data_IF_604942021607
#
_entry.id   IF_604942021607
#
_cell.length_a   1.000
_cell.length_b   1.000
_cell.length_c   1.000
_cell.angle_alpha   90.00
_cell.angle_beta   90.00
_cell.angle_gamma   90.00
#
_symmetry.space_group_name_H-M   'P 1'
#
loop_
_entity.id
_entity.type
_entity.pdbx_description
1 polymer ?
#
# COMPACT_ATOMS: atom_id res chain seq x y z
N UNK A 1 21.71 -17.00 13.12
CA UNK A 1 20.50 -16.46 13.56
C UNK A 1 19.30 -16.92 13.09
N UNK A 2 18.53 -16.65 14.63
CA UNK A 2 17.16 -17.07 14.03
C UNK A 2 16.21 -16.76 13.74
N UNK A 3 15.19 -16.78 12.98
CA UNK A 3 14.01 -15.81 12.18
C UNK A 3 13.67 -14.23 13.35
N UNK A 4 13.66 -14.12 14.59
CA UNK A 4 13.53 -13.57 15.64
C UNK A 4 14.92 -12.10 15.28
N UNK A 5 15.82 -12.71 15.73
CA UNK A 5 17.40 -11.72 15.28
C UNK A 5 17.51 -11.04 14.15
N UNK A 6 16.79 -11.71 13.03
CA UNK A 6 17.30 -11.73 11.39
C UNK A 6 16.08 -10.66 10.98
N UNK A 7 14.83 -10.60 11.60
CA UNK A 7 13.46 -9.75 11.42
C UNK A 7 13.61 -8.21 12.40
N UNK A 8 14.18 -8.28 13.72
CA UNK A 8 15.08 -7.45 14.15
C UNK A 8 15.99 -6.42 13.80
N UNK A 9 17.10 -7.11 12.84
CA UNK A 9 18.47 -6.53 12.02
C UNK A 9 17.96 -5.91 10.99
N UNK A 10 16.83 -6.32 10.30
CA UNK A 10 16.62 -6.03 8.85
C UNK A 10 15.20 -5.07 9.15
N UNK A 11 14.53 -4.85 10.19
CA UNK A 11 13.71 -3.90 10.32
C UNK A 11 12.38 -4.10 9.75
N UNK A 12 11.85 -5.46 9.58
CA UNK A 12 10.62 -6.29 8.69
C UNK A 12 10.31 -7.58 9.98
N UNK A 13 9.19 -7.89 9.72
CA UNK A 13 8.07 -8.96 10.31
C UNK A 13 8.79 -10.05 10.10
N UNK A 14 8.98 -11.29 11.01
CA UNK A 14 9.00 -12.12 10.83
C UNK A 14 8.05 -12.94 9.61
N UNK A 15 6.67 -13.14 9.31
CA UNK A 15 6.03 -12.93 8.50
C UNK A 15 6.08 -12.79 6.92
N UNK A 16 6.95 -10.99 6.96
CA UNK A 16 7.44 -10.82 5.82
C UNK A 16 8.61 -11.59 5.48
N UNK A 17 9.48 -12.10 6.41
CA UNK A 17 10.56 -12.63 5.84
C UNK A 17 10.10 -13.91 5.04
N UNK A 18 9.54 -15.02 5.71
CA UNK A 18 8.48 -16.16 5.59
C UNK A 18 7.65 -15.83 4.29
N UNK A 19 7.07 -14.53 4.05
CA UNK A 19 6.55 -14.64 2.66
C UNK A 19 7.24 -14.33 2.05
N UNK A 20 8.34 -13.87 1.82
CA UNK A 20 9.80 -13.37 0.70
C UNK A 20 10.15 -15.07 0.82
N UNK A 21 10.23 -15.76 1.44
CA UNK A 21 11.12 -17.16 1.54
C UNK A 21 10.16 -17.40 0.29
N UNK A 22 8.15 -17.65 0.68
CA UNK A 22 7.77 -18.75 -0.23
C UNK A 22 7.55 -17.88 -1.42
N UNK A 23 7.48 -16.86 -1.58
CA UNK A 23 7.95 -16.13 -3.05
C UNK A 23 8.79 -16.32 -4.11
N UNK A 24 9.84 -16.74 -3.53
CA UNK A 24 11.40 -16.72 -3.95
C UNK A 24 11.76 -15.55 -3.96
N UNK A 25 11.48 -14.37 -3.31
CA UNK A 25 12.31 -13.28 -3.08
C UNK A 25 13.91 -13.52 -2.65
N UNK A 26 13.73 -14.52 -1.17
CA UNK A 26 14.92 -14.85 -0.78
C UNK A 26 15.11 -16.01 -1.10
N UNK A 27 16.66 -16.51 -0.88
CA UNK A 27 16.96 -17.72 -1.31
C UNK A 27 16.34 -18.55 -0.26
N UNK A 28 15.70 -19.89 -0.83
CA UNK A 28 15.57 -20.88 0.29
C UNK A 28 16.87 -20.64 1.58
N UNK A 29 15.57 -20.95 2.49
CA UNK A 29 16.97 -20.33 4.11
C UNK A 29 17.07 -21.91 4.66
N UNK A 30 18.17 -22.15 5.14
CA UNK A 30 18.88 -23.68 5.78
C UNK A 30 18.02 -23.87 7.14
N UNK A 31 17.62 -25.32 7.24
CA UNK A 31 17.40 -25.31 8.84
C UNK A 31 17.99 -26.53 9.55
N UNK A 32 18.34 -25.76 10.94
CA UNK A 32 19.27 -26.72 11.69
C UNK A 32 18.62 -28.23 11.96
N UNK A 33 18.93 -28.87 13.26
CA UNK A 33 18.51 -30.65 13.16
C UNK A 33 17.03 -30.20 14.03
N UNK A 34 16.98 -29.18 14.28
CA UNK A 34 15.59 -28.92 15.28
C UNK A 34 14.44 -28.30 13.92
N UNK A 35 14.93 -28.44 12.98
CA UNK A 35 13.94 -27.70 11.90
C UNK A 35 14.07 -26.41 11.49
N UNK A 36 14.54 -25.70 12.81
CA UNK A 36 14.70 -23.99 12.35
C UNK A 36 15.51 -23.52 11.48
N UNK A 37 14.73 -22.01 10.81
CA UNK A 37 15.50 -21.60 9.86
C UNK A 37 16.54 -20.92 10.65
N UNK A 38 17.73 -20.83 9.80
CA UNK A 38 19.06 -20.45 10.31
C UNK A 38 19.66 -19.62 9.17
N UNK A 39 19.66 -18.00 9.35
CA UNK A 39 19.88 -16.89 8.81
C UNK A 39 21.58 -16.91 8.88
N UNK A 40 22.37 -16.40 7.92
CA UNK A 40 23.69 -15.82 7.79
C UNK A 40 23.59 -14.20 7.55
N UNK A 41 24.77 -13.93 7.86
CA UNK A 41 24.99 -12.37 7.30
C UNK A 41 24.53 -11.92 5.97
N UNK A 42 24.94 -12.91 4.74
CA UNK A 42 24.42 -12.48 3.52
C UNK A 42 22.92 -12.69 3.22
N UNK A 43 21.95 -13.21 3.75
CA UNK A 43 20.72 -12.84 4.14
C UNK A 43 20.16 -11.57 4.63
N UNK A 44 20.74 -10.66 5.59
CA UNK A 44 20.57 -9.77 5.71
C UNK A 44 20.93 -8.95 4.73
N UNK A 45 22.04 -8.91 4.37
CA UNK A 45 22.76 -7.89 2.93
C UNK A 45 21.38 -8.03 2.16
N UNK A 46 21.15 -9.01 2.19
CA UNK A 46 20.31 -9.57 0.71
C UNK A 46 19.10 -8.70 1.07
N UNK A 47 17.80 -8.86 2.26
CA UNK A 47 17.20 -8.12 2.88
C UNK A 47 16.88 -6.84 2.93
N UNK A 48 18.22 -6.49 3.29
CA UNK A 48 18.51 -4.58 3.03
C UNK A 48 18.33 -3.78 1.35
N UNK A 49 19.09 -5.22 0.62
CA UNK A 49 18.80 -4.70 -1.03
C UNK A 49 17.55 -4.63 -0.86
N UNK A 50 16.64 -5.30 -0.68
CA UNK A 50 15.44 -5.62 -0.97
C UNK A 50 14.37 -4.37 -0.43
N UNK A 51 14.74 -3.83 0.98
CA UNK A 51 14.04 -2.59 1.59
C UNK A 51 14.54 -1.74 0.81
N UNK A 52 15.59 -1.50 0.67
CA UNK A 52 16.45 -0.31 -0.55
C UNK A 52 15.34 -0.39 -1.90
N UNK A 53 15.74 -1.39 -2.53
CA UNK A 53 14.29 -1.18 -3.38
C UNK A 53 13.37 -0.99 -3.65
N UNK A 54 12.73 -1.41 -2.41
CA UNK A 54 11.44 -0.99 -1.84
C UNK A 54 11.13 0.35 -1.46
N UNK A 55 12.22 1.35 -0.86
CA UNK A 55 11.88 2.24 -0.46
C UNK A 55 12.10 3.35 -1.88
N UNK A 56 12.62 3.35 -2.80
CA UNK A 56 12.25 3.15 -3.81
C UNK A 56 11.09 3.56 -4.84
N UNK A 57 10.09 2.85 -4.23
CA UNK A 57 9.28 2.45 -4.73
C UNK A 57 8.63 1.71 -5.81
N UNK A 58 9.43 0.54 -5.91
CA UNK A 58 9.87 -0.57 -6.88
C UNK A 58 8.57 -1.89 -5.98
N UNK A 59 7.98 -2.16 -6.67
CA UNK A 59 6.80 -3.28 -6.62
C UNK A 59 7.77 -4.78 -6.42
N UNK A 60 6.69 -5.37 -5.77
CA UNK A 60 7.79 -6.35 -5.15
C UNK A 60 7.74 -7.51 -6.32
N UNK A 61 7.03 -7.46 -7.30
CA UNK A 61 7.44 -8.38 -8.51
C UNK A 61 8.40 -7.64 -9.23
N UNK A 62 8.51 -5.98 -9.36
CA UNK A 62 9.84 -5.53 -9.92
C UNK A 62 10.62 -6.08 -9.35
N UNK A 63 10.59 -5.92 -7.56
CA UNK A 63 12.48 -6.03 -7.11
C UNK A 63 12.49 -7.82 -7.28
N UNK A 64 11.50 -8.31 -7.96
CA UNK A 64 11.81 -10.20 -7.62
C UNK A 64 12.29 -10.22 -8.82
N UNK A 65 12.17 -9.60 -10.01
CA UNK A 65 12.91 -9.78 -11.77
C UNK A 65 14.11 -8.83 -11.00
N UNK A 66 14.76 -7.90 -10.63
CA UNK A 66 15.92 -7.55 -10.59
C UNK A 66 16.56 -8.46 -10.02
N UNK A 67 15.88 -9.15 -8.45
CA UNK A 67 16.87 -9.90 -7.86
C UNK A 67 17.04 -11.49 -8.83
N UNK A 68 15.99 -11.55 -9.65
CA UNK A 68 16.25 -12.65 -10.57
C UNK A 68 17.19 -12.69 -11.07
N UNK A 69 17.71 -11.35 -12.31
CA UNK A 69 18.44 -10.49 -12.81
C UNK A 69 20.11 -10.96 -12.37
N UNK A 70 19.60 -10.46 -11.10
CA UNK A 70 21.14 -10.26 -9.93
C UNK A 70 21.64 -11.44 -9.92
N UNK A 71 20.94 -12.78 -9.59
CA UNK A 71 21.77 -14.01 -9.57
C UNK A 71 22.40 -14.62 -11.15
N UNK A 72 21.74 -13.65 -12.42
CA UNK A 72 22.47 -14.46 -13.57
C UNK A 72 23.75 -13.76 -14.04
N UNK A 73 24.53 -12.53 -12.62
CA UNK A 73 25.50 -11.87 -12.87
C UNK A 73 25.43 -10.49 -13.43
N UNK A 74 27.05 -10.46 -14.18
CA UNK A 74 27.12 -8.92 -14.74
C UNK A 74 26.65 -8.58 -16.45
N UNK A 75 26.03 -9.96 -16.95
CA UNK A 75 25.93 -9.58 -18.14
C UNK A 75 23.68 -9.06 -18.16
N UNK A 76 23.48 -9.10 -16.41
CA UNK A 76 21.65 -8.58 -17.09
C UNK A 76 22.17 -6.89 -16.64
N UNK A 77 23.38 -6.18 -15.87
CA UNK A 77 23.57 -4.84 -15.43
C UNK A 77 22.26 -4.36 -16.42
N UNK A 78 22.68 -3.89 -17.21
CA UNK A 78 21.63 -3.37 -18.41
C UNK A 78 20.23 -3.62 -18.30
N UNK A 79 19.87 -4.74 -18.07
CA UNK A 79 18.32 -4.99 -17.66
C UNK A 79 18.04 -4.43 -16.41
N UNK A 80 18.84 -4.59 -15.29
CA UNK A 80 18.42 -4.39 -13.92
C UNK A 80 19.10 -2.49 -13.66
N UNK A 81 19.53 -1.98 -14.61
CA UNK A 81 19.47 -0.83 -14.72
C UNK A 81 17.68 -0.06 -15.54
N UNK A 82 17.44 -0.60 -16.19
CA UNK A 82 16.07 -0.67 -17.03
C UNK A 82 14.96 -0.39 -15.53
N UNK A 83 15.05 -1.30 -15.01
CA UNK A 83 13.85 -1.35 -13.79
C UNK A 83 13.96 -0.28 -12.85
N UNK A 84 15.29 0.11 -12.39
CA UNK A 84 15.21 1.39 -12.05
C UNK A 84 14.79 2.00 -12.13
N UNK A 85 15.31 2.80 -13.65
CA UNK A 85 15.09 3.70 -14.71
C UNK A 85 13.61 3.76 -14.59
N UNK A 86 12.73 2.68 -14.95
CA UNK A 86 11.12 2.56 -14.67
C UNK A 86 10.43 3.20 -13.70
N UNK A 87 11.03 2.69 -12.79
CA UNK A 87 10.60 3.02 -10.73
C UNK A 87 10.67 5.07 -10.70
N UNK A 88 11.93 5.41 -10.94
CA UNK A 88 12.15 6.40 -11.32
C UNK A 88 11.40 7.40 -12.34
N UNK A 89 10.79 6.99 -13.27
CA UNK A 89 9.84 7.61 -14.05
C UNK A 89 8.28 7.87 -13.07
N UNK A 90 8.02 6.05 -12.96
CA UNK A 90 6.62 6.47 -12.00
C UNK A 90 6.74 7.63 -10.68
N UNK A 91 7.91 7.55 -10.31
CA UNK A 91 7.72 8.45 -9.12
C UNK A 91 7.49 10.21 -9.31
N UNK A 92 8.28 10.58 -10.29
CA UNK A 92 8.13 11.32 -11.05
C UNK A 92 6.71 11.71 -11.81
N UNK A 93 6.32 11.10 -12.18
CA UNK A 93 4.73 11.01 -12.65
C UNK A 93 4.00 10.99 -11.54
N UNK A 94 4.24 10.35 -10.19
CA UNK A 94 3.40 10.96 -9.35
C UNK A 94 4.06 11.98 -8.79
N UNK A 95 4.89 12.56 -8.82
CA UNK A 95 5.23 14.03 -8.28
C UNK A 95 4.72 14.70 -9.20
N UNK A 96 4.21 14.68 -10.88
CA UNK A 96 3.80 15.66 -11.47
C UNK A 96 2.16 16.11 -11.03
N UNK A 97 2.04 14.22 -10.46
CA UNK A 97 0.23 14.49 -10.19
C UNK A 97 0.07 14.93 -8.98
N UNK A 98 0.71 14.90 -8.27
CA UNK A 98 1.00 15.85 -6.72
C UNK A 98 0.76 17.34 -6.63
N UNK A 99 1.69 17.52 -7.59
CA UNK A 99 1.84 18.83 -7.88
C UNK A 99 0.40 19.78 -8.92
N UNK A 100 -0.29 18.91 -9.25
CA UNK A 100 -1.49 19.17 -9.91
C UNK A 100 -2.27 19.20 -9.09
N UNK A 101 -2.26 18.34 -8.35
CA UNK A 101 -3.32 18.21 -6.70
C UNK A 101 -3.24 18.89 -6.22
N UNK A 102 -2.46 19.43 -5.70
CA UNK A 102 -1.69 21.19 -4.87
C UNK A 102 -2.46 22.28 -5.55
N UNK A 103 -2.22 22.28 -6.96
CA UNK A 103 -2.40 23.29 -7.56
C UNK A 103 -4.18 23.81 -7.92
N UNK A 104 -4.66 22.73 -7.99
CA UNK A 104 -6.28 22.83 -7.55
C UNK A 104 -6.82 23.08 -6.15
N UNK A 105 -5.92 22.78 -5.41
CA UNK A 105 -6.38 22.82 -3.85
C UNK A 105 -6.16 24.05 -3.59
N UNK A 106 -5.13 25.03 -4.59
CA UNK A 106 -4.79 26.35 -3.96
C UNK A 106 -5.74 27.06 -4.90
N UNK A 107 -6.15 26.91 -6.07
CA UNK A 107 -7.49 27.42 -6.70
C UNK A 107 -8.51 27.56 -6.37
N UNK A 108 -8.87 26.12 -5.31
CA UNK A 108 -10.18 25.95 -4.21
C UNK A 108 -10.06 26.87 -2.79
N UNK A 109 -8.89 27.22 -2.73
CA UNK A 109 -8.43 27.98 -1.16
C UNK A 109 -9.01 29.62 -1.86
N UNK A 110 -8.40 29.66 -2.44
CA UNK A 110 -8.68 31.02 -3.57
C UNK A 110 -9.94 31.36 -3.67
N UNK A 111 -10.72 30.52 -4.36
CA UNK A 111 -12.28 30.89 -4.78
C UNK A 111 -12.73 30.50 -3.79
N UNK A 112 -12.57 29.50 -2.46
CA UNK A 112 -13.57 29.00 -1.83
C UNK A 112 -15.12 29.54 -0.97
N UNK A 113 -14.60 31.22 -0.98
CA UNK A 113 -16.19 31.94 -0.77
C UNK A 113 -16.63 31.76 -1.51
N UNK A 114 -16.79 32.29 -2.85
CA UNK A 114 -17.20 32.57 -4.05
C UNK A 114 -17.95 31.41 -4.71
N UNK A 115 -17.31 29.94 -4.41
CA UNK A 115 -17.50 28.97 -5.71
C UNK A 115 -17.68 27.40 -4.36
N UNK A 116 -16.38 27.13 -3.69
CA UNK A 116 -16.93 25.98 -3.19
C UNK A 116 -17.58 25.88 -2.02
N UNK A 117 -18.18 26.78 -1.18
CA UNK A 117 -18.72 26.97 -0.03
C UNK A 117 -19.79 27.08 -0.15
N UNK A 118 -20.38 28.09 -1.45
CA UNK A 118 -22.36 27.94 -1.74
C UNK A 118 -22.09 26.17 -2.29
N UNK A 119 -21.86 25.85 -3.20
CA UNK A 119 -21.77 24.78 -3.23
C UNK A 119 -22.06 23.44 -2.10
N UNK A 120 -20.64 23.57 -1.63
CA UNK A 120 -21.14 22.84 -0.73
C UNK A 120 -22.45 22.66 0.40
N UNK A 121 -22.92 23.88 1.17
CA UNK A 121 -24.24 24.12 1.57
C UNK A 121 -25.36 24.02 1.01
N UNK A 122 -25.34 24.02 -0.26
CA UNK A 122 -26.24 23.56 -1.15
C UNK A 122 -26.78 21.79 -0.76
N UNK A 123 -25.43 21.30 -1.33
CA UNK A 123 -24.94 19.49 -1.08
C UNK A 123 -25.55 19.55 0.37
N UNK A 124 -24.57 19.95 1.33
CA UNK A 124 -25.43 19.47 2.50
C UNK A 124 -27.08 19.37 3.17
N UNK A 125 -27.35 20.67 2.21
CA UNK A 125 -28.92 21.13 2.77
C UNK A 125 -30.11 19.53 2.08
N UNK A 126 -29.50 19.22 0.84
CA UNK A 126 -30.17 18.47 0.47
C UNK A 126 -30.58 17.09 0.61
N UNK A 127 -28.82 17.05 1.49
CA UNK A 127 -28.66 15.81 1.87
C UNK A 127 -29.34 15.28 3.42
N UNK A 128 -29.32 16.96 4.33
CA UNK A 128 -29.95 16.03 5.13
C UNK A 128 -31.31 16.03 5.18
N UNK A 129 -31.97 17.19 3.89
CA UNK A 129 -33.74 16.80 3.78
C UNK A 129 -33.95 15.56 3.43
N UNK A 130 -33.17 14.98 2.49
CA UNK A 130 -32.96 13.45 2.25
C UNK A 130 -32.76 12.24 2.89
N UNK A 131 -32.21 12.56 4.25
CA UNK A 131 -31.80 12.12 5.17
C UNK A 131 -33.30 11.75 5.67
N UNK A 132 -33.29 13.19 6.30
CA UNK A 132 -34.38 13.04 7.39
C UNK A 132 -36.13 12.49 6.70
N UNK A 133 -36.40 12.85 5.61
CA UNK A 133 -36.99 12.00 4.34
C UNK A 133 -36.71 10.31 4.60
N UNK A 134 -35.32 9.66 4.34
CA UNK A 134 -35.30 8.32 4.68
C UNK A 134 -35.50 8.14 5.67
N UNK A 135 -35.44 8.49 7.21
CA UNK A 135 -35.39 7.96 8.71
C UNK A 135 -37.24 8.18 8.47
N UNK A 136 -38.01 9.16 8.57
CA UNK A 136 -39.57 8.92 8.16
C UNK A 136 -39.91 8.07 7.99
N UNK A 137 -39.43 7.45 6.57
CA UNK A 137 -40.08 6.16 6.03
C UNK A 137 -39.64 4.99 6.33
N UNK A 138 -38.58 4.64 7.45
CA UNK A 138 -37.81 3.99 8.28
C UNK A 138 -38.92 3.60 9.37
N UNK A 139 -38.97 4.85 10.02
CA UNK A 139 -39.90 4.72 11.70
C UNK A 139 -41.51 4.22 11.07
N UNK A 140 -42.07 4.90 9.84
CA UNK A 140 -43.36 4.19 9.78
C UNK A 140 -43.20 2.98 9.31
N UNK A 141 -42.45 2.16 8.49
CA UNK A 141 -42.32 0.55 8.42
C UNK A 141 -42.10 -0.01 9.96
N UNK A 142 -41.50 0.50 10.63
CA UNK A 142 -41.40 -0.34 12.07
C UNK A 142 -43.00 -0.30 12.70
N UNK A 143 -43.53 0.76 12.61
CA UNK A 143 -44.44 0.67 13.26
C UNK A 143 -45.79 -0.32 12.90
N UNK A 144 -45.57 -0.85 11.72
CA UNK A 144 -46.88 -1.74 11.54
C UNK A 144 -46.15 -3.03 11.63
N UNK A 145 -45.15 -3.32 12.30
CA UNK A 145 -44.66 -4.70 12.60
C UNK A 145 -44.81 -5.19 14.26
N UNK A 146 -45.23 -3.85 14.79
CA UNK A 146 -45.50 -3.78 16.17
C UNK A 146 -46.85 -4.13 16.75
N UNK A 147 -47.84 -3.67 15.72
CA UNK A 147 -49.12 -4.01 15.94
C UNK A 147 -49.46 -5.64 15.81
N UNK A 148 -48.52 -6.11 14.90
CA UNK A 148 -49.04 -7.88 14.44
C UNK A 148 -48.38 -8.81 15.25
N UNK A 149 -48.05 -8.35 16.75
CA UNK A 149 -47.64 -9.38 17.79
C UNK A 149 -48.77 -9.03 19.10
N UNK A 150 -49.12 -8.68 19.01
CA UNK A 150 -50.29 -8.78 20.05
C UNK A 150 -52.02 -9.51 19.27
N UNK A 151 -51.80 -10.13 18.98
CA UNK A 151 -53.27 -11.22 18.73
C UNK A 151 -52.89 -12.42 18.86
#
# INVERSE_FOLDING_TARGET
MIIKEMATICGVSEATLRYYEKIGLIPPVPRNVSGLRVYNQDYVEWVKLISELKSVGMSLDAIQEYMELARKGKRTTHQRRKIIALARQLLLSKISQLQEAVAKADEQLANYDQALLPQTEVLVKKLANAAVSSVYVYRKGCDFNEQARIS
#
